data_IF_203274043099
#
_entry.id   IF_203274043099
#
_cell.length_a   1.000
_cell.length_b   1.000
_cell.length_c   1.000
_cell.angle_alpha   90.00
_cell.angle_beta   90.00
_cell.angle_gamma   90.00
#
_symmetry.space_group_name_H-M   'P 1'
#
loop_
_entity.id
_entity.type
_entity.pdbx_description
1 polymer ?
#
# COMPACT_ATOMS: atom_id res chain seq x y z
N UNK A 1 22.24 2.45 49.34
CA UNK A 1 21.29 3.53 49.10
C UNK A 1 22.37 3.67 47.58
N UNK A 2 21.54 2.37 47.11
CA UNK A 2 21.31 2.48 45.36
C UNK A 2 20.47 3.20 45.32
N UNK A 3 20.01 4.48 44.69
CA UNK A 3 18.73 4.70 45.02
C UNK A 3 18.88 4.31 42.88
N UNK A 4 18.12 3.27 42.99
CA UNK A 4 17.63 3.44 41.07
C UNK A 4 17.06 4.76 40.82
N UNK A 5 17.79 5.15 40.13
CA UNK A 5 17.38 6.11 39.30
C UNK A 5 16.59 5.36 38.24
N UNK A 6 15.13 6.13 37.75
CA UNK A 6 14.73 5.95 36.77
C UNK A 6 15.39 5.84 35.31
N UNK A 7 15.14 4.90 35.07
CA UNK A 7 15.81 4.46 33.27
C UNK A 7 15.08 5.15 32.95
N UNK A 8 15.79 6.30 32.02
CA UNK A 8 14.49 7.28 31.41
C UNK A 8 14.28 6.75 29.97
N UNK A 9 12.66 6.59 29.49
CA UNK A 9 11.93 6.09 28.11
C UNK A 9 12.54 7.10 27.05
N UNK A 10 13.20 6.53 26.24
CA UNK A 10 13.47 7.22 25.03
C UNK A 10 12.57 7.11 23.56
N UNK A 11 12.20 7.56 22.98
CA UNK A 11 12.00 7.22 21.74
C UNK A 11 12.29 8.25 20.29
N UNK A 12 13.13 7.48 19.84
CA UNK A 12 13.46 7.65 18.27
C UNK A 12 12.56 7.60 17.03
N UNK A 13 12.39 8.60 16.52
CA UNK A 13 11.48 8.56 15.14
C UNK A 13 12.22 8.95 13.57
N UNK A 14 12.42 8.06 13.29
CA UNK A 14 13.21 8.39 11.87
C UNK A 14 11.75 8.59 10.97
N UNK A 15 11.89 10.01 10.56
CA UNK A 15 10.74 10.51 9.99
C UNK A 15 10.95 10.39 8.05
N UNK A 16 10.32 10.11 7.52
CA UNK A 16 10.63 9.17 5.68
C UNK A 16 10.63 10.23 4.94
N UNK A 17 10.25 11.87 5.27
CA UNK A 17 10.58 12.48 4.42
C UNK A 17 11.87 13.28 4.13
N UNK A 18 12.76 13.12 5.25
CA UNK A 18 13.91 13.75 5.11
C UNK A 18 14.93 13.21 4.36
N UNK A 19 14.75 12.34 3.45
CA UNK A 19 15.89 11.89 2.60
C UNK A 19 16.05 13.34 1.50
N UNK A 20 16.10 14.36 1.46
CA UNK A 20 16.23 15.56 1.16
C UNK A 20 17.48 16.55 1.95
N UNK A 21 18.49 16.01 1.70
CA UNK A 21 19.32 16.94 1.58
C UNK A 21 20.79 16.57 0.97
N UNK A 22 21.07 17.34 0.03
CA UNK A 22 22.51 17.55 -0.67
C UNK A 22 22.00 15.84 -1.89
N UNK A 23 21.59 16.29 -3.57
CA UNK A 23 22.13 16.05 -4.39
C UNK A 23 21.67 17.14 -5.46
N UNK A 24 22.44 18.30 -5.60
CA UNK A 24 22.15 19.24 -6.85
C UNK A 24 23.57 19.43 -7.38
N UNK A 25 23.63 18.70 -8.86
CA UNK A 25 23.63 20.01 -9.85
C UNK A 25 23.59 19.02 -11.53
N UNK A 26 23.24 19.36 -12.30
CA UNK A 26 22.59 20.66 -13.37
C UNK A 26 21.58 20.37 -14.02
N UNK A 27 21.33 21.59 -14.47
CA UNK A 27 19.59 21.69 -14.48
C UNK A 27 19.00 21.55 -16.12
N UNK A 28 17.95 21.41 -15.84
CA UNK A 28 16.84 21.93 -17.14
C UNK A 28 16.13 22.96 -16.60
N UNK A 29 16.32 24.03 -17.24
CA UNK A 29 15.94 25.61 -17.29
C UNK A 29 14.28 25.44 -17.59
N UNK A 30 13.61 26.15 -16.45
CA UNK A 30 12.94 27.34 -17.05
C UNK A 30 11.46 27.38 -15.81
N UNK A 31 11.77 28.56 -14.80
CA UNK A 31 10.76 29.08 -14.34
C UNK A 31 9.36 28.01 -13.49
N UNK A 32 10.05 27.85 -11.56
CA UNK A 32 9.00 28.09 -10.98
C UNK A 32 9.16 29.19 -9.93
N UNK A 33 8.89 30.24 -9.41
CA UNK A 33 9.11 31.00 -8.22
C UNK A 33 8.79 30.65 -6.90
N UNK A 34 9.76 30.60 -6.38
CA UNK A 34 9.67 29.51 -4.93
C UNK A 34 9.02 31.29 -3.80
N UNK A 35 7.98 30.96 -3.60
CA UNK A 35 6.96 31.55 -2.13
C UNK A 35 7.46 30.31 -0.91
N UNK A 36 7.77 31.00 -0.07
CA UNK A 36 8.30 30.01 1.07
C UNK A 36 6.42 31.00 1.66
N UNK A 37 5.54 30.31 2.46
CA UNK A 37 4.72 31.24 3.65
C UNK A 37 4.17 29.60 4.33
N UNK A 38 4.62 29.29 5.68
CA UNK A 38 4.14 28.53 6.84
C UNK A 38 2.27 27.89 6.58
N UNK A 39 2.74 26.79 6.89
CA UNK A 39 0.85 26.42 7.37
C UNK A 39 1.06 25.74 8.42
N UNK A 40 -0.03 26.29 9.60
CA UNK A 40 -0.25 26.54 10.54
C UNK A 40 -1.29 25.01 10.94
N UNK A 41 -0.65 23.92 11.69
CA UNK A 41 -1.57 22.68 11.62
C UNK A 41 -3.26 23.36 12.71
N UNK A 42 -4.16 22.42 12.05
CA UNK A 42 -5.41 22.34 13.13
C UNK A 42 -5.87 20.98 12.89
N UNK A 43 -5.80 19.72 14.48
CA UNK A 43 -6.20 18.99 14.74
C UNK A 43 -7.25 18.79 14.52
N UNK A 44 -8.03 17.94 13.60
CA UNK A 44 -9.42 17.30 13.78
C UNK A 44 -9.25 16.19 13.98
N UNK A 45 -10.09 15.58 15.18
CA UNK A 45 -9.86 14.22 15.58
C UNK A 45 -10.13 13.17 14.64
N UNK A 46 -10.04 12.02 14.86
CA UNK A 46 -10.62 10.94 14.00
C UNK A 46 -11.79 10.24 14.83
N UNK A 47 -13.26 10.44 14.06
CA UNK A 47 -14.24 9.20 14.40
C UNK A 47 -14.29 8.17 13.65
N UNK A 48 -13.74 6.61 14.20
CA UNK A 48 -13.49 5.44 13.54
C UNK A 48 -14.97 5.36 12.83
N UNK A 49 -15.19 4.79 11.35
CA UNK A 49 -16.79 4.33 11.09
C UNK A 49 -15.92 2.66 10.68
N UNK A 50 -16.42 2.02 11.48
CA UNK A 50 -16.49 0.18 11.25
C UNK A 50 -17.42 -0.24 10.35
N UNK A 51 -16.13 -1.12 9.82
CA UNK A 51 -16.85 -2.12 8.30
C UNK A 51 -17.21 -2.97 8.87
N UNK A 52 -18.55 -3.61 8.43
CA UNK A 52 -19.21 -4.86 8.51
C UNK A 52 -17.75 -6.09 7.94
N UNK A 53 -17.95 -7.06 9.14
CA UNK A 53 -17.38 -8.49 8.91
C UNK A 53 -17.89 -9.29 8.41
N UNK A 54 -17.72 -9.58 7.25
CA UNK A 54 -17.99 -10.81 6.22
C UNK A 54 -16.66 -12.01 6.50
N UNK A 55 -16.86 -12.88 7.35
CA UNK A 55 -16.39 -13.85 7.35
C UNK A 55 -17.40 -15.41 6.65
N UNK A 56 -16.79 -16.13 6.05
CA UNK A 56 -16.58 -17.41 5.45
C UNK A 56 -17.76 -17.95 4.89
N UNK A 57 -17.44 -18.03 3.43
CA UNK A 57 -18.13 -18.97 2.09
C UNK A 57 -18.21 -20.31 2.99
N UNK A 58 -18.69 -20.88 3.12
CA UNK A 58 -19.47 -22.59 3.12
C UNK A 58 -19.53 -22.99 1.75
N UNK A 59 -18.69 -23.98 1.65
CA UNK A 59 -18.70 -25.00 0.09
C UNK A 59 -20.06 -25.76 0.19
N UNK A 60 -20.86 -25.96 -1.03
CA UNK A 60 -22.28 -26.70 -1.46
C UNK A 60 -21.27 -27.66 -1.13
N UNK A 61 -21.80 -29.07 -1.08
CA UNK A 61 -21.61 -30.71 -1.02
C UNK A 61 -22.37 -30.70 -2.47
N UNK A 62 -22.19 -31.75 -2.84
CA UNK A 62 -22.62 -31.88 -4.32
C UNK A 62 -23.86 -33.09 -4.65
N UNK A 63 -25.15 -33.55 -5.37
CA UNK A 63 -26.05 -33.82 -5.05
C UNK A 63 -25.82 -35.53 -4.67
N UNK A 64 -26.42 -36.32 -3.60
CA UNK A 64 -25.88 -37.72 -3.48
C UNK A 64 -26.99 -38.36 -4.38
N UNK A 65 -26.41 -39.77 -5.03
CA UNK A 65 -26.94 -40.79 -6.11
C UNK A 65 -28.15 -41.03 -5.38
N UNK A 66 -28.80 -41.58 -6.81
CA UNK A 66 -30.40 -42.25 -6.95
C UNK A 66 -30.35 -43.62 -6.16
N UNK A 67 -31.48 -44.09 -5.31
CA UNK A 67 -31.75 -45.22 -5.18
C UNK A 67 -32.94 -45.51 -4.84
N UNK A 68 -33.86 -46.55 -5.31
CA UNK A 68 -35.30 -46.32 -5.43
C UNK A 68 -35.65 -47.33 -4.26
N UNK A 69 -36.87 -47.09 -3.88
CA UNK A 69 -38.01 -47.88 -3.45
C UNK A 69 -39.33 -47.33 -3.26
N UNK A 70 -40.32 -48.21 -3.70
CA UNK A 70 -41.75 -48.26 -3.73
C UNK A 70 -42.19 -47.36 -2.61
N UNK A 71 -43.64 -46.89 -2.32
CA UNK A 71 -44.79 -47.40 -1.76
C UNK A 71 -45.91 -46.07 -1.94
N UNK A 72 -46.87 -46.57 -2.38
CA UNK A 72 -48.20 -46.33 -2.06
C UNK A 72 -49.13 -45.00 -1.24
N UNK A 73 -50.27 -44.35 -2.03
CA UNK A 73 -51.20 -43.46 -1.54
C UNK A 73 -51.47 -42.33 -0.99
N UNK A 74 -51.96 -41.16 -1.18
CA UNK A 74 -53.55 -41.28 -1.29
C UNK A 74 -53.75 -39.81 -1.32
N UNK A 75 -54.71 -39.55 -2.30
CA UNK A 75 -55.54 -38.28 -3.02
C UNK A 75 -56.28 -37.58 -1.73
N UNK A 76 -56.02 -36.04 -1.85
CA UNK A 76 -57.13 -34.87 -1.68
C UNK A 76 -56.85 -33.60 -2.39
N UNK A 77 -57.53 -32.95 -3.29
CA UNK A 77 -58.59 -32.41 -3.85
C UNK A 77 -58.68 -31.10 -3.70
N UNK A 78 -58.71 -30.71 -4.85
CA UNK A 78 -59.55 -29.30 -5.23
C UNK A 78 -58.56 -27.40 -4.51
N UNK A 79 -58.91 -26.88 -5.52
CA UNK A 79 -59.14 -25.54 -6.34
C UNK A 79 -58.04 -24.09 -5.97
N UNK A 80 -57.85 -24.17 -7.75
CA UNK A 80 -57.13 -23.10 -7.68
C UNK A 80 -57.83 -21.47 -7.53
N UNK A 81 -57.48 -20.50 -7.10
CA UNK A 81 -57.34 -19.51 -8.07
C UNK A 81 -56.23 -18.16 -7.77
N UNK A 82 -55.44 -17.88 -9.04
CA UNK A 82 -55.19 -16.23 -9.03
C UNK A 82 -53.93 -16.23 -9.28
N UNK A 83 -53.49 -15.81 -10.97
CA UNK A 83 -52.25 -15.92 -11.74
C UNK A 83 -51.72 -14.50 -10.77
N UNK A 84 -51.18 -14.16 -9.80
CA UNK A 84 -50.25 -13.52 -9.05
C UNK A 84 -49.08 -13.26 -9.96
N UNK A 85 -49.22 -12.26 -11.28
CA UNK A 85 -47.74 -11.79 -12.00
C UNK A 85 -46.32 -11.20 -11.18
N UNK A 86 -45.45 -12.29 -11.00
CA UNK A 86 -44.24 -12.40 -10.55
C UNK A 86 -43.87 -11.27 -11.21
N UNK A 87 -42.45 -10.30 -10.54
CA UNK A 87 -41.93 -9.19 -11.15
C UNK A 87 -41.11 -9.99 -12.67
N UNK A 88 -40.90 -9.31 -13.43
CA UNK A 88 -40.27 -9.75 -14.79
C UNK A 88 -38.71 -9.83 -13.63
N UNK A 89 -37.99 -11.15 -14.24
CA UNK A 89 -36.74 -11.37 -14.29
C UNK A 89 -36.27 -10.08 -14.88
N UNK A 90 -34.98 -9.21 -14.04
CA UNK A 90 -34.73 -8.51 -14.22
C UNK A 90 -33.43 -8.96 -14.85
N UNK A 91 -33.46 -8.10 -16.53
CA UNK A 91 -32.26 -9.14 -17.31
C UNK A 91 -31.11 -8.74 -16.95
N UNK A 92 -29.99 -10.11 -16.62
CA UNK A 92 -29.06 -9.94 -16.71
C UNK A 92 -28.29 -8.82 -16.65
N UNK A 93 -27.70 -7.70 -16.31
CA UNK A 93 -27.13 -6.69 -16.32
C UNK A 93 -25.50 -7.48 -17.59
N UNK A 94 -25.56 -7.05 -18.29
CA UNK A 94 -24.45 -7.14 -19.32
C UNK A 94 -23.57 -6.88 -18.54
N UNK A 95 -22.49 -8.09 -18.05
CA UNK A 95 -20.81 -7.94 -17.65
C UNK A 95 -20.30 -6.91 -18.83
N UNK A 96 -20.10 -5.74 -18.60
CA UNK A 96 -19.15 -5.30 -20.04
C UNK A 96 -17.58 -6.09 -20.22
N UNK A 97 -17.17 -6.41 -20.81
CA UNK A 97 -15.92 -6.99 -20.24
C UNK A 97 -14.56 -6.40 -20.70
N UNK A 98 -14.44 -6.39 -19.36
CA UNK A 98 -13.39 -5.37 -18.89
C UNK A 98 -12.08 -6.04 -19.48
N UNK A 99 -11.18 -5.20 -20.85
CA UNK A 99 -9.96 -5.53 -20.97
C UNK A 99 -8.73 -5.11 -20.33
N UNK A 100 -7.81 -5.85 -19.89
CA UNK A 100 -6.65 -5.55 -19.53
C UNK A 100 -5.56 -5.86 -20.50
N UNK A 101 -4.61 -5.17 -20.86
CA UNK A 101 -3.28 -5.04 -21.38
C UNK A 101 -2.26 -5.13 -20.73
N UNK A 102 -1.86 -6.81 -20.29
CA UNK A 102 -0.46 -7.05 -19.21
C UNK A 102 0.82 -7.41 -20.22
N UNK A 103 1.14 -6.25 -19.98
CA UNK A 103 2.79 -6.69 -19.79
C UNK A 103 3.76 -7.82 -19.55
N UNK A 104 5.18 -7.79 -19.61
CA UNK A 104 5.78 -8.79 -19.31
C UNK A 104 6.15 -8.72 -18.13
N UNK A 105 6.08 -9.73 -16.46
CA UNK A 105 6.31 -9.21 -15.71
C UNK A 105 7.87 -8.65 -15.22
N UNK A 106 8.19 -7.98 -14.18
CA UNK A 106 9.56 -7.79 -14.12
C UNK A 106 9.51 -8.07 -12.68
N UNK A 107 10.57 -9.04 -11.92
CA UNK A 107 10.69 -9.63 -10.68
C UNK A 107 12.22 -8.50 -9.95
N UNK A 108 11.69 -8.45 -8.72
CA UNK A 108 13.04 -7.79 -7.84
C UNK A 108 13.16 -8.17 -7.05
N UNK A 109 14.41 -8.37 -5.60
CA UNK A 109 14.33 -8.41 -4.34
C UNK A 109 14.72 -7.26 -3.80
N UNK A 110 13.50 -6.50 -2.87
CA UNK A 110 13.44 -5.46 -2.39
C UNK A 110 13.70 -5.39 -0.88
N UNK A 111 14.48 -5.08 -0.48
CA UNK A 111 15.48 -4.93 0.84
C UNK A 111 15.44 -3.85 1.69
N UNK A 112 14.42 -3.85 2.74
CA UNK A 112 14.52 -2.85 3.79
C UNK A 112 15.54 -3.29 4.48
N UNK A 113 16.91 -1.89 4.80
CA UNK A 113 17.75 -1.84 5.88
C UNK A 113 17.15 -0.74 6.91
N UNK A 114 17.49 -1.39 8.28
CA UNK A 114 17.36 -0.15 9.50
C UNK A 114 18.71 -0.64 10.03
N UNK A 115 19.57 0.22 10.63
CA UNK A 115 20.49 0.38 11.58
C UNK A 115 20.15 1.18 12.55
N UNK A 116 20.50 0.39 13.75
CA UNK A 116 20.07 0.90 15.35
C UNK A 116 21.63 1.18 16.21
N UNK A 117 21.96 2.25 16.32
CA UNK A 117 23.05 2.44 16.83
C UNK A 117 23.12 3.24 18.18
N UNK A 118 23.97 2.58 18.89
CA UNK A 118 23.67 3.26 20.43
C UNK A 118 24.95 4.19 20.29
N UNK A 119 24.57 5.44 20.01
CA UNK A 119 25.24 7.00 19.96
C UNK A 119 26.03 7.10 21.43
N UNK A 120 24.94 6.55 22.64
CA UNK A 120 24.96 7.37 23.58
C UNK A 120 26.62 6.59 24.50
N UNK A 121 27.00 7.16 25.55
CA UNK A 121 28.13 6.41 26.94
C UNK A 121 27.68 5.36 27.59
N UNK A 122 26.71 5.25 27.30
CA UNK A 122 26.24 4.37 28.12
C UNK A 122 24.57 3.37 27.39
N UNK A 123 24.91 2.14 27.69
CA UNK A 123 24.16 0.91 26.76
C UNK A 123 22.47 1.38 26.89
N UNK A 124 21.94 1.26 25.95
CA UNK A 124 20.50 1.40 25.20
C UNK A 124 19.92 -0.12 25.65
N UNK A 125 18.57 0.01 26.24
CA UNK A 125 18.21 -1.60 26.80
C UNK A 125 17.11 -1.31 26.31
N UNK A 126 16.63 -3.13 26.40
CA UNK A 126 15.02 -3.17 25.42
C UNK A 126 14.50 -2.52 24.16
N UNK A 127 15.97 -2.83 23.50
CA UNK A 127 15.67 -1.49 22.09
C UNK A 127 14.51 -2.40 21.33
N UNK A 128 13.61 -1.54 20.98
CA UNK A 128 12.53 -2.28 19.94
C UNK A 128 12.51 -1.19 18.70
N UNK A 129 12.13 -1.88 17.67
CA UNK A 129 12.43 -0.99 16.04
C UNK A 129 11.40 -1.44 15.75
N UNK A 130 10.57 -0.50 15.29
CA UNK A 130 8.89 -0.74 14.43
C UNK A 130 9.17 -0.49 13.43
N UNK A 131 9.07 -0.97 12.37
CA UNK A 131 9.06 -0.63 10.86
C UNK A 131 7.71 -1.25 10.10
N UNK A 132 7.82 -0.32 8.92
CA UNK A 132 6.82 -0.85 8.31
C UNK A 132 7.07 -1.44 7.40
N UNK A 133 6.25 -2.69 6.81
CA UNK A 133 6.18 -4.13 6.06
C UNK A 133 6.01 -3.45 4.61
N UNK A 134 6.07 -3.89 3.30
CA UNK A 134 5.61 -3.82 2.14
C UNK A 134 4.01 -4.56 2.04
N UNK A 135 3.10 -3.86 1.57
CA UNK A 135 1.78 -4.13 1.20
C UNK A 135 1.84 -5.06 0.27
N UNK A 136 0.49 -5.88 0.13
CA UNK A 136 0.09 -6.69 -1.03
C UNK A 136 -1.33 -6.35 -1.40
N UNK A 137 -1.83 -5.19 -1.41
CA UNK A 137 -3.31 -4.96 -1.48
C UNK A 137 -3.65 -4.91 -3.30
N UNK A 138 -2.54 -4.27 -3.66
CA UNK A 138 -2.72 -4.25 -4.88
C UNK A 138 -2.53 -5.65 -6.47
N UNK A 139 -2.81 -6.55 -5.93
CA UNK A 139 -2.47 -7.69 -6.18
C UNK A 139 -2.44 -8.21 -7.78
N UNK A 140 -2.79 -6.63 -8.58
CA UNK A 140 -3.40 -7.17 -9.76
C UNK A 140 -2.47 -6.38 -10.58
N UNK A 141 -1.56 -5.83 -10.40
CA UNK A 141 -0.24 -5.39 -11.17
C UNK A 141 0.78 -5.31 -10.08
N UNK A 142 0.70 -5.79 -9.05
CA UNK A 142 1.82 -5.98 -8.15
C UNK A 142 2.10 -6.94 -6.84
N UNK A 143 3.05 -7.92 -6.56
CA UNK A 143 2.52 -8.54 -5.90
C UNK A 143 4.14 -8.47 -4.68
N UNK A 144 4.28 -8.62 -3.84
CA UNK A 144 4.78 -8.45 -2.89
C UNK A 144 5.29 -9.94 -1.78
N UNK A 145 6.27 -10.72 -1.77
CA UNK A 145 6.25 -11.77 -0.85
C UNK A 145 7.32 -11.63 0.10
N UNK A 146 7.13 -12.18 1.24
CA UNK A 146 7.97 -11.27 2.25
C UNK A 146 9.13 -12.93 1.88
N UNK A 147 10.49 -12.70 1.66
CA UNK A 147 11.52 -13.95 1.63
C UNK A 147 11.87 -14.39 3.23
N UNK A 148 12.72 -13.29 4.01
CA UNK A 148 12.67 -13.08 5.36
C UNK A 148 12.73 -12.12 5.92
N UNK A 149 12.89 -12.16 7.61
CA UNK A 149 13.78 -11.11 8.26
C UNK A 149 14.88 -12.23 8.84
N UNK A 150 16.28 -10.68 9.36
CA UNK A 150 17.27 -10.77 10.29
C UNK A 150 17.17 -11.24 11.72
N UNK A 151 15.93 -11.03 12.21
CA UNK A 151 15.36 -11.08 13.53
C UNK A 151 13.91 -11.45 13.39
N UNK A 152 13.40 -11.56 14.84
CA UNK A 152 12.51 -12.42 15.09
C UNK A 152 11.30 -10.74 14.65
N UNK A 153 10.27 -11.10 15.09
CA UNK A 153 9.02 -9.35 14.92
C UNK A 153 7.69 -10.34 15.22
N UNK A 154 6.81 -9.20 15.93
CA UNK A 154 5.33 -9.30 15.62
C UNK A 154 4.96 -8.48 15.12
N UNK A 155 3.67 -8.63 14.37
CA UNK A 155 3.26 -7.52 13.54
C UNK A 155 1.85 -7.29 13.98
N UNK A 156 1.39 -6.03 13.57
CA UNK A 156 -0.02 -5.72 14.32
C UNK A 156 0.19 -4.76 12.61
N UNK A 157 -1.06 -4.93 11.92
CA UNK A 157 -1.16 -4.63 10.65
C UNK A 157 0.27 -4.70 9.55
N UNK A 158 0.19 -3.50 9.12
CA UNK A 158 1.90 -3.52 8.26
C UNK A 158 2.94 -3.22 9.27
N UNK A 159 3.17 -3.16 10.08
CA UNK A 159 4.06 -2.97 11.19
C UNK A 159 4.57 -4.00 11.58
N UNK A 160 5.96 -3.82 11.30
CA UNK A 160 6.72 -5.23 12.67
C UNK A 160 7.63 -4.24 13.14
N UNK A 161 7.49 -5.30 14.79
CA UNK A 161 8.10 -4.70 15.89
C UNK A 161 9.23 -5.80 16.02
N UNK A 162 10.41 -5.25 15.91
CA UNK A 162 11.27 -6.11 15.78
C UNK A 162 12.24 -5.87 17.46
N UNK A 163 12.69 -6.89 18.08
CA UNK A 163 13.38 -6.84 19.47
C UNK A 163 14.90 -7.38 19.05
N UNK A 164 15.70 -6.14 19.35
CA UNK A 164 16.60 -6.19 19.20
C UNK A 164 17.94 -6.48 20.80
N UNK A 165 16.91 -6.24 21.84
CA UNK A 165 17.67 -6.37 23.19
C UNK A 165 18.37 -4.90 23.63
N UNK A 166 19.27 -5.46 24.22
CA UNK A 166 20.37 -4.50 24.75
C UNK A 166 21.35 -4.40 23.72
N UNK A 167 21.83 -2.95 23.32
CA UNK A 167 23.11 -2.72 22.62
C UNK A 167 23.83 -1.89 23.27
N UNK A 168 25.46 -2.15 23.08
CA UNK A 168 26.15 -1.52 23.85
C UNK A 168 26.88 -0.34 23.39
N UNK A 169 27.35 1.31 23.88
CA UNK A 169 27.90 2.34 23.62
C UNK A 169 28.75 1.81 22.25
N UNK A 170 28.72 2.24 20.78
CA UNK A 170 29.23 2.34 19.50
C UNK A 170 28.94 0.87 19.13
N UNK A 171 27.80 0.12 19.26
CA UNK A 171 27.65 -0.85 18.61
C UNK A 171 26.22 -0.12 18.17
N UNK A 172 26.21 -1.42 16.51
CA UNK A 172 25.17 -0.72 15.28
C UNK A 172 24.54 -2.23 15.44
N UNK A 173 22.96 -2.23 15.74
CA UNK A 173 22.32 -3.73 15.51
C UNK A 173 21.50 -3.34 14.33
N UNK A 174 21.35 -4.56 12.64
CA UNK A 174 21.39 -4.38 11.78
C UNK A 174 19.54 -4.73 11.29
N UNK A 175 18.81 -4.54 10.93
CA UNK A 175 17.59 -5.19 10.57
C UNK A 175 17.45 -5.29 9.25
N UNK A 176 17.34 -6.27 8.33
CA UNK A 176 17.02 -6.40 7.09
C UNK A 176 15.75 -7.44 6.88
N UNK A 177 14.92 -6.85 5.99
CA UNK A 177 13.36 -7.66 5.75
C UNK A 177 13.58 -7.45 3.95
N UNK A 178 13.56 -8.64 3.73
CA UNK A 178 13.49 -9.24 1.77
C UNK A 178 12.29 -9.46 1.42
N UNK A 179 11.89 -8.68 0.54
CA UNK A 179 11.05 -9.43 -0.42
C UNK A 179 11.04 -9.80 -1.77
N UNK A 180 10.66 -10.79 -2.59
CA UNK A 180 10.27 -11.00 -3.54
C UNK A 180 9.05 -10.18 -3.98
N UNK A 181 9.48 -8.76 -5.13
CA UNK A 181 8.80 -8.03 -5.73
C UNK A 181 8.19 -8.51 -7.32
N UNK A 182 6.99 -8.59 -7.58
CA UNK A 182 6.84 -8.96 -9.21
C UNK A 182 5.91 -7.53 -9.44
N UNK A 183 6.47 -7.19 -10.58
CA UNK A 183 5.16 -5.73 -10.71
C UNK A 183 5.48 -6.27 -12.21
N UNK A 184 3.68 -5.86 -12.87
CA UNK A 184 3.58 -6.33 -14.56
C UNK A 184 3.21 -5.06 -15.05
N UNK A 185 3.57 -4.72 -15.94
CA UNK A 185 2.99 -2.80 -16.61
C UNK A 185 1.74 -3.50 -17.12
N UNK A 186 0.88 -2.34 -17.38
CA UNK A 186 -0.71 -2.77 -17.56
C UNK A 186 -0.92 -1.09 -18.09
N UNK A 187 -2.26 -1.98 -18.67
CA UNK A 187 -2.87 -0.43 -19.90
C UNK A 187 -4.73 -1.08 -19.49
N UNK A 188 -5.36 -0.40 -19.14
CA UNK A 188 -7.00 -0.87 -19.11
C UNK A 188 -7.60 0.12 -20.50
N UNK A 189 -8.01 -0.72 -21.24
CA UNK A 189 -8.89 -0.15 -22.55
C UNK A 189 -10.50 -0.25 -21.92
N UNK A 190 -10.97 -0.14 -20.71
CA UNK A 190 -12.50 -0.46 -20.47
C UNK A 190 -12.63 1.34 -20.92
N UNK A 191 -13.88 2.01 -21.08
CA UNK A 191 -14.33 3.27 -20.32
C UNK A 191 -15.77 2.98 -19.78
N UNK A 192 -15.91 2.89 -18.91
CA UNK A 192 -17.01 2.76 -17.90
C UNK A 192 -16.85 3.79 -17.00
N UNK A 193 -18.18 3.97 -16.79
CA UNK A 193 -18.33 5.65 -15.88
C UNK A 193 -17.37 5.88 -14.84
N UNK A 194 -17.17 4.66 -13.89
CA UNK A 194 -15.81 4.92 -13.31
C UNK A 194 -14.63 5.68 -13.48
N UNK A 195 -14.70 4.59 -14.53
CA UNK A 195 -13.10 4.92 -15.45
C UNK A 195 -13.05 6.37 -16.35
N UNK A 196 -14.43 6.69 -16.90
CA UNK A 196 -14.70 8.51 -17.31
C UNK A 196 -14.14 9.04 -16.31
N UNK A 197 -15.00 8.92 -15.26
CA UNK A 197 -15.21 9.62 -13.98
C UNK A 197 -13.97 10.32 -13.56
N UNK A 198 -12.70 9.49 -13.45
CA UNK A 198 -11.66 9.32 -12.86
C UNK A 198 -11.03 10.09 -13.86
N UNK A 199 -10.82 9.89 -15.01
CA UNK A 199 -10.01 10.25 -15.99
C UNK A 199 -10.30 11.75 -16.32
N UNK A 200 -11.69 12.52 -15.92
CA UNK A 200 -11.66 14.16 -15.89
C UNK A 200 -11.32 14.48 -14.82
N UNK A 201 -10.86 13.75 -13.64
CA UNK A 201 -10.38 14.26 -12.55
C UNK A 201 -9.19 14.80 -12.74
N UNK A 202 -8.32 13.36 -13.65
CA UNK A 202 -6.88 13.35 -13.84
C UNK A 202 -6.54 14.52 -14.73
N UNK A 203 -7.74 14.85 -15.66
CA UNK A 203 -6.97 16.05 -16.93
C UNK A 203 -6.99 17.05 -15.94
N UNK A 204 -7.40 17.36 -15.00
CA UNK A 204 -7.84 18.82 -14.18
C UNK A 204 -6.32 18.85 -13.68
N UNK A 205 -6.06 17.72 -12.86
CA UNK A 205 -5.09 17.61 -11.92
C UNK A 205 -3.67 17.25 -12.54
N UNK A 206 -3.65 16.18 -13.36
CA UNK A 206 -2.21 15.71 -13.69
C UNK A 206 -1.25 16.45 -14.59
N UNK A 207 0.06 17.09 -13.54
CA UNK A 207 1.04 18.04 -14.38
C UNK A 207 2.09 17.50 -13.12
N UNK A 208 3.04 19.15 -13.27
CA UNK A 208 4.00 19.74 -12.18
C UNK A 208 3.71 20.05 -10.77
N UNK A 209 3.81 19.22 -10.14
CA UNK A 209 3.84 19.60 -8.44
C UNK A 209 4.70 18.53 -7.42
N UNK A 210 3.87 18.90 -6.34
CA UNK A 210 4.74 17.51 -5.48
C UNK A 210 3.30 16.60 -5.63
N UNK A 211 4.22 15.05 -5.84
CA UNK A 211 3.40 14.20 -5.88
C UNK A 211 2.61 13.46 -5.32
N UNK A 212 3.10 13.88 -3.79
CA UNK A 212 1.51 13.64 -2.81
C UNK A 212 0.62 14.18 -2.89
N UNK A 213 1.01 15.59 -2.95
CA UNK A 213 -0.28 17.15 -3.15
C UNK A 213 -1.00 16.62 -3.97
N UNK A 214 -0.65 16.27 -5.28
CA UNK A 214 -1.17 15.53 -6.83
C UNK A 214 -2.07 14.82 -6.85
N UNK A 215 -1.69 13.71 -5.77
CA UNK A 215 -2.48 12.31 -5.69
C UNK A 215 -3.56 12.44 -4.66
N UNK A 216 -3.38 13.00 -3.57
CA UNK A 216 -4.22 13.68 -2.74
C UNK A 216 -5.41 14.29 -3.00
N UNK A 217 -5.13 15.24 -3.82
CA UNK A 217 -6.18 15.97 -4.77
C UNK A 217 -6.89 14.72 -5.50
N UNK A 218 -6.30 14.00 -6.64
CA UNK A 218 -6.97 13.33 -7.18
C UNK A 218 -8.13 12.13 -6.57
N UNK A 219 -7.67 12.16 -5.00
CA UNK A 219 -8.27 10.81 -4.22
C UNK A 219 -9.28 11.95 -4.00
N UNK A 220 -8.95 12.67 -2.87
CA UNK A 220 -9.94 13.68 -2.36
C UNK A 220 -11.03 13.85 -3.53
N UNK A 221 -11.08 14.05 -4.78
CA UNK A 221 -12.24 14.69 -5.71
C UNK A 221 -12.78 13.52 -6.45
N UNK A 222 -12.14 12.64 -6.75
CA UNK A 222 -12.15 11.32 -6.82
C UNK A 222 -13.83 10.82 -6.03
N UNK A 223 -13.32 10.69 -4.54
CA UNK A 223 -14.04 10.26 -3.58
C UNK A 223 -15.40 11.11 -3.02
N UNK A 224 -15.37 12.47 -3.72
CA UNK A 224 -16.50 13.49 -3.69
C UNK A 224 -17.46 13.28 -5.10
N UNK A 225 -17.21 12.76 -5.68
CA UNK A 225 -18.08 12.22 -6.94
C UNK A 225 -18.31 10.85 -6.81
N UNK A 226 -18.28 10.13 -5.37
CA UNK A 226 -18.58 8.70 -5.70
C UNK A 226 -17.30 7.81 -6.27
N UNK A 227 -16.35 7.73 -6.57
CA UNK A 227 -15.22 7.33 -6.75
C UNK A 227 -14.22 6.64 -6.27
N UNK A 228 -14.50 5.46 -5.16
CA UNK A 228 -13.53 5.08 -4.13
C UNK A 228 -11.88 5.34 -4.87
N UNK A 229 -10.91 5.96 -4.14
CA UNK A 229 -9.84 6.09 -4.08
C UNK A 229 -8.74 6.24 -3.12
N UNK A 230 -7.40 5.59 -3.38
CA UNK A 230 -6.90 5.67 -2.64
C UNK A 230 -5.31 6.30 -2.58
N UNK A 231 -4.76 6.59 -1.80
CA UNK A 231 -3.11 7.27 -1.78
C UNK A 231 -2.08 6.05 -2.12
N UNK A 232 -1.35 6.22 -2.27
CA UNK A 232 -0.55 5.03 -2.44
C UNK A 232 0.94 5.93 -2.28
N UNK A 233 1.94 5.33 -1.63
CA UNK A 233 3.34 5.45 -1.37
C UNK A 233 4.36 4.45 -1.67
N UNK A 234 5.47 4.94 -2.18
CA UNK A 234 6.28 3.74 -2.41
C UNK A 234 7.77 4.42 -3.18
N UNK A 235 8.00 3.93 -4.10
CA UNK A 235 9.68 3.84 -4.92
C UNK A 235 9.55 4.14 -6.02
N UNK A 236 9.95 4.96 -6.90
CA UNK A 236 9.86 5.05 -8.18
C UNK A 236 11.57 5.73 -8.73
N UNK A 237 12.21 5.31 -9.52
CA UNK A 237 13.04 5.92 -10.22
C UNK A 237 12.30 7.38 -11.23
N UNK A 238 13.75 8.35 -11.22
CA UNK A 238 12.73 9.43 -11.97
C UNK A 238 13.31 9.49 -13.25
N UNK A 239 13.54 8.56 -13.86
CA UNK A 239 13.96 7.99 -15.12
C UNK A 239 12.82 6.97 -15.29
N UNK A 240 12.19 7.24 -16.52
CA UNK A 240 11.21 6.22 -17.14
C UNK A 240 11.95 5.04 -17.50
N UNK A 241 11.25 4.25 -17.06
CA UNK A 241 11.63 2.77 -17.54
C UNK A 241 11.72 1.57 -16.17
N UNK A 242 11.79 0.74 -16.91
CA UNK A 242 11.82 -0.46 -15.65
C UNK A 242 12.65 0.09 -14.27
N UNK A 243 12.05 -0.50 -13.30
CA UNK A 243 13.13 -0.44 -12.11
C UNK A 243 14.13 -1.11 -12.24
N UNK A 244 15.22 -0.64 -11.69
CA UNK A 244 16.68 -1.24 -11.91
C UNK A 244 17.42 -1.29 -10.50
N UNK A 245 18.20 -2.03 -10.20
CA UNK A 245 18.99 -2.32 -9.26
C UNK A 245 19.69 -1.14 -8.38
N UNK A 246 19.55 -1.33 -7.04
CA UNK A 246 20.67 -0.12 -6.52
C UNK A 246 20.03 0.31 -5.11
N UNK A 247 20.27 1.45 -4.40
CA UNK A 247 19.56 1.76 -3.88
C UNK A 247 18.27 2.84 -4.43
N UNK A 248 17.13 3.16 -3.07
CA UNK A 248 16.50 4.01 -3.53
C UNK A 248 16.03 5.14 -2.85
N UNK A 249 17.42 6.05 -2.36
CA UNK A 249 17.17 7.03 -1.87
C UNK A 249 17.17 8.33 -2.76
N UNK A 250 16.13 8.93 -2.20
CA UNK A 250 15.85 10.23 -2.91
C UNK A 250 14.49 9.35 -4.31
N UNK A 251 14.39 8.44 -4.10
CA UNK A 251 13.49 7.56 -5.16
C UNK A 251 11.91 7.61 -4.23
N UNK A 252 11.73 8.06 -3.24
CA UNK A 252 10.09 8.12 -2.57
C UNK A 252 8.85 8.44 -3.35
N UNK A 253 8.00 8.47 -3.80
CA UNK A 253 6.88 8.43 -4.64
C UNK A 253 5.62 8.68 -3.95
N UNK A 254 4.57 9.03 -4.33
CA UNK A 254 3.41 9.27 -3.79
C UNK A 254 2.48 9.36 -5.19
N UNK A 255 1.63 7.96 -5.34
CA UNK A 255 0.26 8.68 -6.70
C UNK A 255 -1.08 7.82 -6.04
N UNK A 256 -1.51 7.87 -7.21
CA UNK A 256 -3.28 7.27 -6.62
C UNK A 256 -3.72 5.96 -6.80
N UNK A 257 -4.86 4.84 -6.70
CA UNK A 257 -5.61 4.49 -7.03
C UNK A 257 -6.72 4.83 -6.81
N UNK A 258 -7.82 4.12 -7.94
CA UNK A 258 -9.14 4.35 -7.66
C UNK A 258 -9.32 2.85 -8.00
N UNK A 259 -10.82 2.34 -7.34
CA UNK A 259 -11.69 0.80 -7.46
C UNK A 259 -12.36 1.00 -8.56
N UNK A 260 -12.84 0.01 -9.22
CA UNK A 260 -13.48 0.04 -10.36
C UNK A 260 -13.86 -1.56 -9.90
N UNK A 261 -15.62 -1.90 -10.14
CA UNK A 261 -15.68 -2.96 -9.11
C UNK A 261 -14.91 -4.17 -10.20
N UNK A 262 -15.66 -4.27 -11.59
CA UNK A 262 -14.83 -4.87 -12.13
C UNK A 262 -13.28 -5.43 -13.02
N UNK A 263 -13.14 -4.43 -12.13
CA UNK A 263 -11.14 -4.24 -12.19
C UNK A 263 -10.53 -4.42 -11.23
N UNK A 264 -10.87 -4.09 -10.11
CA UNK A 264 -10.01 -3.79 -8.84
C UNK A 264 -9.26 -2.48 -8.84
N UNK A 265 -8.40 -2.26 -8.12
CA UNK A 265 -7.51 -1.28 -8.36
C UNK A 265 -6.43 -0.94 -9.20
N UNK A 266 -7.28 0.43 -9.96
CA UNK A 266 -6.75 0.97 -11.29
C UNK A 266 -5.57 1.57 -10.76
N UNK A 267 -4.36 1.90 -11.56
CA UNK A 267 -3.23 2.61 -10.90
C UNK A 267 -3.19 4.27 -11.45
N UNK A 268 -2.92 4.93 -10.97
CA UNK A 268 -3.07 6.22 -11.44
C UNK A 268 -1.93 7.50 -10.75
N UNK A 269 -0.77 7.45 -11.90
CA UNK A 269 -0.13 8.48 -11.58
C UNK A 269 0.56 10.35 -12.07
N UNK A 270 -0.10 11.05 -11.43
CA UNK A 270 -0.45 12.20 -11.58
C UNK A 270 0.97 12.77 -12.03
N UNK A 271 1.77 12.76 -11.34
CA UNK A 271 3.34 13.06 -12.35
C UNK A 271 3.93 12.79 -12.96
N UNK A 272 3.81 11.78 -13.35
CA UNK A 272 4.29 10.95 -14.62
C UNK A 272 3.53 10.99 -15.82
N UNK A 273 1.87 11.33 -15.56
CA UNK A 273 0.77 11.83 -16.54
C UNK A 273 0.35 10.28 -17.16
N UNK A 274 0.49 9.32 -15.88
CA UNK A 274 -0.16 8.08 -16.38
C UNK A 274 -1.77 7.80 -15.69
N UNK A 275 -2.67 7.29 -16.60
CA UNK A 275 -3.67 7.08 -16.17
C UNK A 275 -4.41 5.67 -16.49
N UNK A 276 -4.73 4.72 -15.79
CA UNK A 276 -4.77 3.56 -15.79
C UNK A 276 -4.16 2.73 -16.75
N UNK A 277 -2.53 3.05 -16.86
CA UNK A 277 -1.28 2.71 -17.42
C UNK A 277 -0.37 3.01 -16.98
N UNK A 278 0.31 1.57 -16.38
CA UNK A 278 1.80 1.82 -16.48
C UNK A 278 2.34 0.98 -17.34
N UNK A 279 2.77 1.80 -18.09
CA UNK A 279 4.10 1.19 -19.33
C UNK A 279 5.21 0.32 -18.79
N UNK A 280 5.79 0.62 -17.72
CA UNK A 280 7.11 0.12 -17.32
C UNK A 280 6.81 -0.58 -15.97
N UNK A 281 7.91 -1.74 -15.22
CA UNK A 281 7.63 -2.07 -14.28
C UNK A 281 8.47 -1.37 -13.12
N UNK A 282 8.08 0.18 -12.82
CA UNK A 282 8.69 0.68 -12.21
C UNK A 282 8.37 1.29 -10.61
N UNK A 283 6.87 1.21 -10.13
CA UNK A 283 6.48 1.67 -8.94
C UNK A 283 6.14 0.23 -8.53
N UNK A 284 7.63 0.57 -7.11
CA UNK A 284 7.00 -0.18 -5.60
C UNK A 284 6.28 0.14 -4.98
N UNK A 285 5.30 -0.35 -4.86
CA UNK A 285 4.11 -0.01 -3.53
C UNK A 285 4.66 -0.62 -2.36
N UNK A 286 4.85 0.63 -1.32
CA UNK A 286 5.23 -0.18 0.32
C UNK A 286 3.94 -0.01 0.85
N UNK A 287 2.98 1.20 0.58
CA UNK A 287 1.38 1.08 1.80
C UNK A 287 0.89 2.08 1.09
N UNK A 288 -0.53 2.41 2.01
CA UNK A 288 -1.13 3.29 1.39
C UNK A 288 -1.57 4.28 2.48
N UNK A 289 -0.48 4.16 4.13
CA UNK A 289 -0.23 4.81 4.85
C UNK A 289 1.16 6.16 4.77
N UNK A 290 1.31 7.09 5.27
CA UNK A 290 2.92 7.12 5.32
C UNK A 290 3.25 7.15 6.98
N UNK A 291 3.85 5.68 7.25
CA UNK A 291 4.43 6.03 8.97
C UNK A 291 5.91 5.81 8.81
N UNK A 292 6.42 6.36 9.44
CA UNK A 292 7.90 6.26 10.34
C UNK A 292 8.32 5.38 10.92
N UNK A 293 9.46 5.05 10.56
CA UNK A 293 10.18 4.19 11.41
C UNK A 293 9.98 4.62 12.60
N UNK A 294 9.79 3.82 13.83
CA UNK A 294 10.05 4.20 15.68
C UNK A 294 11.17 3.15 16.30
N UNK A 295 11.74 3.70 17.21
CA UNK A 295 12.51 2.63 18.09
C UNK A 295 12.12 3.37 19.16
N UNK A 296 11.64 2.29 20.31
CA UNK A 296 11.77 2.65 21.83
C UNK A 296 12.58 2.15 22.19
N UNK A 297 13.57 2.55 23.02
CA UNK A 297 14.39 1.71 24.52
C UNK A 297 14.51 2.54 25.86
N UNK A 298 15.34 2.21 26.53
CA UNK A 298 15.68 2.60 27.77
C UNK A 298 16.59 3.22 28.41
N UNK A 299 17.08 4.24 28.30
CA UNK A 299 18.57 4.94 28.61
C UNK A 299 19.26 4.72 27.41
N UNK A 300 20.56 5.05 28.04
CA UNK A 300 21.36 5.44 26.41
C UNK A 300 21.12 6.67 25.50
N UNK A 301 21.89 6.49 24.33
CA UNK A 301 21.00 7.28 23.05
C UNK A 301 20.99 6.57 22.58
N UNK A 302 19.99 6.48 21.39
CA UNK A 302 20.06 5.89 20.01
C UNK A 302 19.47 6.55 18.59
N UNK A 303 20.92 6.42 17.87
CA UNK A 303 20.67 6.90 16.73
C UNK A 303 20.13 5.32 15.46
N UNK A 304 19.14 6.35 14.69
CA UNK A 304 18.39 5.27 13.50
C UNK A 304 18.57 5.72 12.25
N UNK A 305 19.19 4.81 11.08
CA UNK A 305 19.21 5.08 9.98
C UNK A 305 18.89 3.67 8.76
N UNK A 306 18.12 4.16 8.06
CA UNK A 306 17.28 3.45 7.02
C UNK A 306 17.45 3.93 5.89
N UNK A 307 17.27 2.47 4.86
CA UNK A 307 17.72 2.62 3.46
C UNK A 307 16.71 1.21 2.73
N UNK A 308 16.74 1.77 1.31
CA UNK A 308 15.56 1.05 0.69
C UNK A 308 16.42 0.30 -0.36
N UNK A 309 16.57 -0.41 -0.92
CA UNK A 309 17.14 -0.92 -2.01
C UNK A 309 16.38 -1.69 -2.86
N UNK A 310 16.70 -2.21 -4.61
CA UNK A 310 16.54 -3.26 -5.17
C UNK A 310 17.65 -4.07 -5.83
N UNK A 311 17.43 -5.39 -5.55
CA UNK A 311 18.21 -6.25 -6.21
C UNK A 311 17.89 -6.98 -7.41
N UNK A 312 18.46 -7.20 -8.20
CA UNK A 312 18.58 -8.34 -9.11
C UNK A 312 17.63 -9.96 -8.35
N UNK A 313 17.07 -10.52 -8.94
CA UNK A 313 16.17 -11.18 -8.28
C UNK A 313 16.77 -12.96 -8.66
N UNK A 314 17.41 -13.32 -7.26
CA UNK A 314 17.88 -14.26 -6.81
C UNK A 314 17.10 -15.22 -6.96
#
# INVERSE_FOLDING_TARGET
>A
WFVDMPLEEGVEIAHRGEQFKDALQEPLQEDAIIQQEGVVFLDVPEESVALPNIGQRVQPAGPPEREARDEKGEKKNKKDPGKEKWPEEREPVKQEEFVYVWGAPCCYDFCIEVQVACAGDCVARNVRATVPLLENDSLYYQQNVLKGASHDYTTSGNMATFNLGDIAPGEVETILVTYGVTIRPVKVLSAGEVVNTAKRVFDQLAGSGNCRDLALKFVNRCNELGVLARLVNGYIRSKRGNMTPGYLDGCRHSWAEFYEPSLGWVPVDLTFKYFAHFPYASHVIEGYDDRSIRVDYLGGAVDVTWRNSVMAPH
#
